data_IF_396049546740
#
_entry.id   IF_396049546740
#
_cell.length_a   1.000
_cell.length_b   1.000
_cell.length_c   1.000
_cell.angle_alpha   90.00
_cell.angle_beta   90.00
_cell.angle_gamma   90.00
#
_symmetry.space_group_name_H-M   'P 1'
#
loop_
_entity.id
_entity.type
_entity.pdbx_description
1 polymer ?
#
# COMPACT_ATOMS: atom_id res chain seq x y z
N UNK A 1 -1.52 -11.26 -24.01
CA UNK A 1 -2.27 -10.66 -23.03
C UNK A 1 -1.60 -9.10 -23.10
N UNK A 2 -2.81 -8.37 -23.01
CA UNK A 2 -2.46 -6.70 -23.42
C UNK A 2 -2.07 -6.74 -22.06
N UNK A 3 -1.14 -5.58 -22.23
CA UNK A 3 -0.41 -5.18 -20.89
C UNK A 3 -1.52 -4.18 -20.02
N UNK A 4 -1.45 -3.92 -18.92
CA UNK A 4 -2.48 -3.24 -17.98
C UNK A 4 -1.82 -2.08 -17.57
N UNK A 5 -1.87 -1.06 -17.59
CA UNK A 5 -1.66 0.15 -17.03
C UNK A 5 -2.36 0.80 -15.72
N UNK A 6 -1.86 1.20 -14.65
CA UNK A 6 -2.15 1.87 -13.50
C UNK A 6 -1.61 2.78 -13.24
N UNK A 7 -2.51 3.97 -13.23
CA UNK A 7 -2.15 5.09 -12.55
C UNK A 7 -2.76 5.68 -11.39
N UNK A 8 -2.11 5.58 -10.08
CA UNK A 8 -2.17 6.33 -9.07
C UNK A 8 -2.43 7.76 -9.51
N UNK A 9 -3.49 7.97 -8.48
CA UNK A 9 -3.84 9.54 -8.42
C UNK A 9 -3.18 9.97 -6.70
N UNK A 10 -3.12 11.22 -6.62
CA UNK A 10 -2.81 12.06 -5.32
C UNK A 10 -3.28 13.21 -4.98
N UNK A 11 -4.40 13.30 -4.22
CA UNK A 11 -5.24 14.52 -3.85
C UNK A 11 -4.98 14.52 -2.45
N UNK A 12 -4.77 16.31 -2.11
CA UNK A 12 -4.45 16.81 -1.33
C UNK A 12 -5.64 17.17 -0.23
N UNK A 13 -5.68 16.88 0.59
CA UNK A 13 -6.93 17.47 1.91
C UNK A 13 -6.58 18.25 2.58
N UNK A 14 -7.36 19.18 2.59
CA UNK A 14 -7.09 20.83 3.70
C UNK A 14 -7.76 20.10 5.32
N UNK A 15 -8.54 18.84 5.24
CA UNK A 15 -8.67 18.38 6.62
C UNK A 15 -9.00 17.23 6.56
N UNK A 16 -8.63 16.56 7.63
CA UNK A 16 -9.08 14.95 7.61
C UNK A 16 -11.01 14.56 7.44
N UNK A 17 -10.78 13.92 6.79
CA UNK A 17 -12.39 13.42 6.27
C UNK A 17 -12.73 12.16 6.79
N UNK A 18 -13.86 11.64 6.85
CA UNK A 18 -14.01 10.19 6.55
C UNK A 18 -14.95 10.01 5.59
N UNK A 19 -13.87 8.47 4.45
CA UNK A 19 -14.64 8.37 3.68
C UNK A 19 -15.97 7.64 3.56
N UNK A 20 -16.53 7.61 2.49
CA UNK A 20 -17.75 6.75 2.16
C UNK A 20 -17.31 5.60 1.32
N UNK A 21 -17.16 4.60 1.72
CA UNK A 21 -17.25 3.77 0.79
C UNK A 21 -18.33 2.99 -0.33
N UNK A 22 -17.79 2.41 -1.33
CA UNK A 22 -18.73 2.13 -2.31
C UNK A 22 -18.72 0.32 -2.27
N UNK A 23 -19.03 -0.26 -2.96
CA UNK A 23 -19.32 -1.63 -2.89
C UNK A 23 -17.93 -2.33 -3.35
N UNK A 24 -17.05 -1.58 -4.45
CA UNK A 24 -15.81 -1.96 -4.13
C UNK A 24 -14.96 -2.05 -3.17
N UNK A 25 -14.81 -1.33 -2.74
CA UNK A 25 -13.99 -0.80 -1.03
C UNK A 25 -14.61 -1.28 0.53
N UNK A 26 -13.56 -2.12 0.50
CA UNK A 26 -13.86 -2.90 1.59
C UNK A 26 -13.19 -2.35 2.99
N UNK A 27 -12.35 -1.05 2.84
CA UNK A 27 -12.22 -0.71 4.09
C UNK A 27 -11.09 0.56 3.91
N UNK A 28 -11.22 1.63 4.78
CA UNK A 28 -9.95 2.40 4.07
C UNK A 28 -9.12 2.93 5.55
N UNK A 29 -8.13 3.23 4.93
CA UNK A 29 -7.00 3.72 6.43
C UNK A 29 -6.17 4.88 6.34
N UNK A 30 -6.08 5.49 7.73
CA UNK A 30 -5.49 6.72 7.61
C UNK A 30 -3.94 6.10 8.07
N UNK A 31 -2.74 6.42 7.19
CA UNK A 31 -1.66 5.78 7.38
C UNK A 31 -0.56 7.50 7.54
N UNK A 32 0.21 7.38 8.66
CA UNK A 32 1.11 8.27 8.95
C UNK A 32 2.38 7.67 7.81
N UNK A 33 3.14 9.16 6.58
CA UNK A 33 3.96 8.89 5.76
C UNK A 33 5.31 8.15 6.36
N UNK A 34 6.05 9.12 7.93
CA UNK A 34 6.97 8.97 8.20
C UNK A 34 7.15 7.43 8.57
N UNK A 35 5.81 6.37 9.13
CA UNK A 35 6.05 5.15 9.38
C UNK A 35 6.22 3.88 8.98
N UNK A 36 6.10 4.93 7.71
CA UNK A 36 6.40 3.92 6.30
C UNK A 36 7.33 3.88 5.92
N UNK A 37 8.03 4.73 5.97
CA UNK A 37 9.02 5.56 5.45
C UNK A 37 10.27 4.68 6.75
N UNK A 38 10.29 4.47 7.60
CA UNK A 38 10.89 4.15 8.48
C UNK A 38 11.06 2.07 8.19
N UNK A 39 12.46 1.76 7.90
CA UNK A 39 12.75 0.71 7.64
C UNK A 39 12.55 -0.61 8.82
N UNK A 40 12.30 -0.11 9.98
CA UNK A 40 12.16 -1.16 11.20
C UNK A 40 10.57 -1.60 11.34
N UNK A 41 9.61 -0.67 10.44
CA UNK A 41 8.04 -1.49 10.46
C UNK A 41 8.49 -2.21 9.00
N UNK A 42 9.23 -2.44 8.34
CA UNK A 42 9.11 -3.39 7.42
C UNK A 42 8.95 -4.65 7.48
N UNK A 43 8.36 -5.51 7.02
CA UNK A 43 8.25 -7.19 7.43
C UNK A 43 8.07 -7.73 6.12
N UNK A 44 8.73 -8.83 5.96
CA UNK A 44 8.26 -9.66 4.85
C UNK A 44 7.26 -10.52 4.73
N UNK A 45 6.55 -10.94 3.89
CA UNK A 45 5.84 -12.14 3.45
C UNK A 45 6.29 -12.48 2.41
N UNK A 46 5.47 -14.42 2.56
CA UNK A 46 5.60 -15.03 1.39
C UNK A 46 4.55 -15.16 0.52
N UNK A 47 4.76 -14.92 -0.78
CA UNK A 47 3.63 -15.05 -2.00
C UNK A 47 3.62 -16.08 -2.80
N UNK A 48 2.86 -17.48 -2.71
CA UNK A 48 3.02 -18.28 -3.08
C UNK A 48 2.09 -18.24 -4.78
N UNK A 49 2.82 -18.78 -5.87
CA UNK A 49 2.71 -18.77 -7.48
C UNK A 49 2.77 -20.41 -7.80
N UNK A 50 1.90 -21.06 -7.53
CA UNK A 50 1.67 -22.76 -8.07
C UNK A 50 2.85 -23.39 -7.01
N UNK A 51 4.27 -23.86 -7.56
CA UNK A 51 4.87 -24.53 -6.72
C UNK A 51 6.18 -23.06 -6.07
N UNK A 52 6.34 -22.17 -6.77
CA UNK A 52 7.20 -21.23 -6.04
C UNK A 52 6.44 -19.85 -4.82
N UNK A 53 7.41 -19.76 -3.78
CA UNK A 53 7.62 -19.28 -3.02
C UNK A 53 8.20 -17.79 -3.17
N UNK A 54 7.73 -16.53 -3.09
CA UNK A 54 8.80 -15.45 -3.14
C UNK A 54 8.70 -14.80 -2.35
N UNK A 55 9.77 -14.31 -1.44
CA UNK A 55 9.45 -13.00 -0.56
C UNK A 55 9.20 -12.12 -1.16
N UNK A 56 8.54 -11.21 -0.37
CA UNK A 56 8.15 -10.12 -0.90
C UNK A 56 7.76 -8.95 0.29
N UNK A 57 8.58 -7.78 0.46
CA UNK A 57 7.97 -6.76 1.26
C UNK A 57 6.73 -6.35 1.96
N UNK A 58 6.27 -5.98 3.13
CA UNK A 58 4.83 -5.71 3.37
C UNK A 58 4.91 -4.85 4.38
N UNK A 59 3.99 -4.24 4.74
CA UNK A 59 3.61 -3.48 6.39
C UNK A 59 2.43 -4.20 6.76
N UNK A 60 2.75 -4.39 7.93
CA UNK A 60 1.14 -4.98 8.79
C UNK A 60 0.94 -3.87 9.33
N UNK A 61 -0.70 -3.25 8.73
CA UNK A 61 -0.94 -1.95 9.01
C UNK A 61 -2.43 -2.69 10.30
N UNK A 62 -2.22 -3.18 11.14
CA UNK A 62 -3.29 -4.10 11.87
C UNK A 62 -4.14 -4.76 11.12
N UNK A 63 -5.01 -5.50 12.19
CA UNK A 63 -6.31 -5.84 11.55
C UNK A 63 -6.03 -7.08 10.66
N UNK A 64 -5.10 -7.44 10.63
CA UNK A 64 -5.11 -8.61 9.42
C UNK A 64 -4.48 -7.85 7.94
N UNK A 65 -4.36 -6.28 8.08
CA UNK A 65 -4.07 -5.75 6.68
C UNK A 65 -2.66 -5.84 6.58
N UNK A 66 -2.67 -5.72 5.32
CA UNK A 66 -1.24 -5.80 5.22
C UNK A 66 -1.26 -4.99 3.80
N UNK A 67 -0.10 -4.06 3.91
CA UNK A 67 0.37 -2.99 2.45
C UNK A 67 1.19 -3.80 1.68
N UNK A 68 1.18 -4.21 0.52
CA UNK A 68 2.34 -4.78 -0.50
C UNK A 68 2.00 -4.91 -1.44
N UNK A 69 2.78 -5.26 -2.66
CA UNK A 69 2.09 -5.28 -4.02
C UNK A 69 2.60 -3.95 -4.96
N UNK A 70 1.67 -4.00 -5.60
CA UNK A 70 1.29 -2.78 -6.04
C UNK A 70 1.33 -1.21 -5.82
N UNK A 71 0.12 -1.66 -4.83
CA UNK A 71 -0.19 -0.39 -4.22
C UNK A 71 1.12 0.20 -3.28
N UNK A 72 1.93 -1.25 -2.42
CA UNK A 72 3.16 -0.62 -1.71
C UNK A 72 4.34 0.42 -2.90
N UNK A 73 4.23 -0.31 -3.63
CA UNK A 73 5.28 0.41 -4.71
C UNK A 73 4.89 1.67 -4.87
N UNK A 74 3.73 2.06 -5.05
CA UNK A 74 3.27 3.39 -5.61
C UNK A 74 3.62 4.40 -4.42
N UNK A 75 3.65 3.92 -3.50
CA UNK A 75 3.73 4.54 -1.97
C UNK A 75 5.39 4.53 -1.46
N UNK A 76 5.71 4.13 -2.20
CA UNK A 76 7.29 4.03 -1.96
C UNK A 76 7.80 4.86 -2.79
N UNK A 77 7.01 5.21 -3.94
CA UNK A 77 7.30 5.82 -4.80
C UNK A 77 6.86 7.75 -4.40
N UNK A 78 5.70 7.97 -3.53
CA UNK A 78 5.46 8.91 -3.11
C UNK A 78 6.42 9.27 -2.07
N UNK A 79 6.86 8.29 -1.26
CA UNK A 79 7.07 9.16 -0.11
C UNK A 79 9.17 9.51 -1.11
N UNK A 80 9.91 8.68 -1.70
CA UNK A 80 10.42 9.01 -2.49
C UNK A 80 10.40 10.49 -3.00
N UNK A 81 9.03 10.90 -3.57
CA UNK A 81 9.21 12.22 -4.25
C UNK A 81 8.84 13.36 -2.79
N UNK A 82 8.27 13.03 -1.51
CA UNK A 82 8.34 13.89 -0.87
C UNK A 82 9.30 14.15 0.16
N UNK A 83 10.35 13.50 0.10
CA UNK A 83 11.59 13.29 1.18
C UNK A 83 12.30 14.90 0.25
#
# INVERSE_FOLDING_TARGET
RAPMVVSPFVYRLEQRIEPVLNHEIAATRWLVLAWLDEPANSRTMRWHVGRLSIAMPCYDCGDGQRLWGLTLAMLDELCSLAR
#
